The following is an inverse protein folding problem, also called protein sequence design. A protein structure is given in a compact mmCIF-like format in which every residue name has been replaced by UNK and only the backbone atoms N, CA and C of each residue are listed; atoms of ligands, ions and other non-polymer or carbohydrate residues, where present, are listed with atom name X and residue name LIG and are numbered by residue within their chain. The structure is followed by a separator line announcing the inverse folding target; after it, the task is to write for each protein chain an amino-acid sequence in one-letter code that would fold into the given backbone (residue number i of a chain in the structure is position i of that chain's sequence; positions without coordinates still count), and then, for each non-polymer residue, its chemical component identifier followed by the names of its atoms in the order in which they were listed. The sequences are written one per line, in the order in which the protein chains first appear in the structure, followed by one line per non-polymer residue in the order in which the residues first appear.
data_IF_800375860978
#
_entry.id   IF_800375860978
#
_cell.length_a   1.000
_cell.length_b   1.000
_cell.length_c   1.000
_cell.angle_alpha   90.00
_cell.angle_beta   90.00
_cell.angle_gamma   90.00
#
_symmetry.space_group_name_H-M   'P 1'
#
loop_
_entity.id
_entity.type
_entity.pdbx_description
1 polymer ?
#
# COMPACT_ATOMS: atom_id res chain seq x y z
N UNK A 1 -17.14 14.51 -2.57
CA UNK A 1 -17.36 12.77 -2.65
C UNK A 1 -19.02 13.39 -4.00
N UNK A 2 -18.82 13.07 -5.24
CA UNK A 2 -20.23 13.20 -6.01
C UNK A 2 -21.67 12.18 -6.02
N UNK A 3 -21.44 11.34 -4.25
CA UNK A 3 -22.43 10.67 -4.36
C UNK A 3 -23.08 11.02 -2.97
N UNK A 4 -24.50 11.22 -3.08
CA UNK A 4 -25.13 11.83 -2.26
C UNK A 4 -25.76 10.68 -0.88
N UNK A 5 -25.61 11.29 0.40
CA UNK A 5 -25.82 10.00 1.17
C UNK A 5 -27.26 8.86 1.50
N UNK A 6 -27.63 8.96 0.41
CA UNK A 6 -29.31 8.21 0.37
C UNK A 6 -28.04 7.46 -0.96
N UNK A 7 -27.91 7.64 -1.65
CA UNK A 7 -26.86 6.88 -2.70
C UNK A 7 -25.80 5.87 -2.33
N UNK A 8 -25.42 6.23 -1.36
CA UNK A 8 -24.37 5.80 -0.53
C UNK A 8 -25.02 4.60 0.44
N UNK A 9 -26.34 5.16 0.86
CA UNK A 9 -26.95 4.47 1.45
C UNK A 9 -27.90 2.80 0.90
N UNK A 10 -27.90 3.40 -0.06
CA UNK A 10 -28.19 2.17 -0.94
C UNK A 10 -27.59 1.12 -1.54
N UNK A 11 -26.21 1.97 -1.78
CA UNK A 11 -25.25 0.97 -2.61
C UNK A 11 -24.66 -0.14 -1.32
N UNK A 12 -24.85 0.44 -0.08
CA UNK A 12 -24.11 -0.58 0.91
C UNK A 12 -25.32 -1.33 1.33
N UNK A 13 -26.73 -1.04 1.46
CA UNK A 13 -27.62 -2.25 1.29
C UNK A 13 -27.59 -2.92 0.69
N UNK A 14 -27.69 -2.85 -0.81
CA UNK A 14 -27.71 -3.77 -1.95
C UNK A 14 -26.47 -4.50 -1.95
N UNK A 15 -25.09 -4.42 -1.59
CA UNK A 15 -23.92 -4.97 -1.44
C UNK A 15 -23.17 -5.78 -0.38
N UNK A 16 -23.96 -4.72 0.62
CA UNK A 16 -23.22 -5.40 2.08
C UNK A 16 -24.81 -5.36 3.65
N UNK A 17 -25.72 -5.75 2.71
CA UNK A 17 -27.16 -5.94 3.23
C UNK A 17 -27.16 -5.28 4.45
N UNK A 18 -26.44 -3.87 5.01
CA UNK A 18 -26.32 -2.80 5.82
C UNK A 18 -26.35 -1.39 5.42
N UNK A 19 -26.54 -0.90 6.26
CA UNK A 19 -26.06 0.53 6.09
C UNK A 19 -24.58 0.67 6.34
N UNK A 20 -24.14 1.63 5.76
CA UNK A 20 -23.10 2.15 6.39
C UNK A 20 -22.24 2.29 7.86
N UNK A 21 -22.84 3.33 8.58
CA UNK A 21 -22.71 3.67 9.78
C UNK A 21 -22.94 2.37 10.89
N UNK A 22 -23.54 1.08 10.42
CA UNK A 22 -24.05 -0.10 10.63
C UNK A 22 -22.84 -1.38 10.63
N UNK A 23 -22.10 -1.16 9.01
CA UNK A 23 -21.12 -1.44 8.80
C UNK A 23 -19.69 -1.17 9.53
N UNK A 24 -19.60 -0.25 9.45
CA UNK A 24 -18.66 0.75 10.30
C UNK A 24 -18.59 0.42 11.91
N UNK A 25 -19.86 0.25 12.56
CA UNK A 25 -19.84 -0.08 13.90
C UNK A 25 -19.20 -1.78 14.24
N UNK A 26 -19.60 -2.45 13.38
CA UNK A 26 -19.52 -3.85 13.12
C UNK A 26 -17.95 -4.25 13.10
N UNK A 27 -17.39 -3.41 11.99
CA UNK A 27 -15.96 -3.17 11.97
C UNK A 27 -15.49 -2.77 12.67
N UNK A 28 -15.73 -2.06 13.86
CA UNK A 28 -15.43 -1.54 15.01
C UNK A 28 -15.26 -2.75 16.67
N UNK A 29 -16.15 -3.38 16.73
CA UNK A 29 -16.47 -4.41 17.79
C UNK A 29 -15.60 -5.46 16.65
N UNK A 30 -15.40 -5.93 15.56
CA UNK A 30 -14.63 -6.95 15.12
C UNK A 30 -13.03 -6.92 15.55
N UNK A 31 -12.71 -5.32 15.35
CA UNK A 31 -11.02 -4.87 15.57
C UNK A 31 -10.90 -5.11 16.89
N UNK A 32 -11.79 -4.57 18.02
CA UNK A 32 -11.54 -4.62 18.56
C UNK A 32 -11.44 -6.36 20.01
N UNK A 33 -12.36 -7.11 18.76
CA UNK A 33 -12.49 -8.48 19.49
C UNK A 33 -10.68 -9.10 19.15
N UNK A 34 -10.35 -8.37 17.93
CA UNK A 34 -8.67 -9.04 17.51
C UNK A 34 -8.16 -8.57 18.72
N UNK A 35 -7.98 -7.23 19.18
CA UNK A 35 -7.36 -6.56 19.98
C UNK A 35 -7.18 -7.45 21.22
N UNK A 36 -8.82 -7.78 21.94
CA UNK A 36 -8.59 -8.51 22.74
C UNK A 36 -8.06 -10.07 22.78
N UNK A 37 -8.00 -10.42 22.11
CA UNK A 37 -7.70 -11.90 21.71
C UNK A 37 -6.14 -12.03 21.81
N UNK A 38 -5.38 -10.91 20.98
CA UNK A 38 -3.95 -10.99 20.21
C UNK A 38 -3.21 -10.23 21.12
N UNK A 39 -3.60 -9.30 22.34
CA UNK A 39 -3.04 -8.31 22.74
C UNK A 39 -3.11 -8.29 24.18
N UNK A 40 -2.26 -7.68 25.42
CA UNK A 40 -2.49 -7.49 26.73
C UNK A 40 -2.94 -6.38 26.94
N UNK A 41 -3.44 -5.52 25.87
CA UNK A 41 -3.99 -3.88 26.18
C UNK A 41 -4.81 -3.75 27.03
N UNK A 42 -5.08 -2.69 28.47
CA UNK A 42 -6.43 -2.69 28.85
C UNK A 42 -7.51 -2.28 28.22
N UNK A 43 -8.44 -3.14 28.47
CA UNK A 43 -9.50 -2.81 27.90
C UNK A 43 -10.36 -1.90 27.57
N UNK A 44 -10.06 -0.46 27.96
CA UNK A 44 -10.50 0.68 27.54
C UNK A 44 -9.25 1.44 26.88
N UNK A 45 -7.82 0.87 26.55
CA UNK A 45 -7.04 1.28 25.36
C UNK A 45 -7.37 0.49 24.09
N UNK A 46 -8.04 -0.95 24.45
CA UNK A 46 -8.84 -1.70 23.43
C UNK A 46 -9.68 -0.96 22.70
N UNK A 47 -10.53 0.26 23.69
CA UNK A 47 -11.70 0.80 23.01
C UNK A 47 -11.41 1.70 22.20
N UNK A 48 -10.35 2.91 22.37
CA UNK A 48 -9.66 3.88 22.06
C UNK A 48 -8.90 3.50 20.65
N UNK A 49 -8.01 2.67 20.77
CA UNK A 49 -7.58 1.93 19.72
C UNK A 49 -8.26 1.41 18.46
N UNK A 50 -9.41 0.76 19.05
CA UNK A 50 -10.20 0.54 18.18
C UNK A 50 -11.31 1.44 17.35
N UNK A 51 -10.91 2.75 17.93
CA UNK A 51 -11.46 4.20 17.57
C UNK A 51 -13.46 4.64 18.44
N UNK A 52 -13.56 3.75 19.10
CA UNK A 52 -14.61 4.05 20.14
C UNK A 52 -14.36 5.28 20.57
N UNK A 53 -15.30 6.69 20.75
CA UNK A 53 -15.06 7.69 21.32
C UNK A 53 -14.76 7.81 23.21
N UNK A 54 -15.55 6.24 23.42
CA UNK A 54 -16.02 6.47 24.86
C UNK A 54 -15.62 4.77 25.41
N UNK A 55 -15.20 4.45 26.18
CA UNK A 55 -15.73 2.60 27.36
C UNK A 55 -17.01 2.15 27.09
N UNK A 56 -17.94 3.77 27.24
CA UNK A 56 -19.46 3.35 27.66
C UNK A 56 -20.13 2.35 26.36
N UNK A 57 -19.55 3.42 24.88
CA UNK A 57 -20.03 2.96 23.97
C UNK A 57 -19.31 1.75 23.45
N UNK A 58 -18.46 1.05 23.38
CA UNK A 58 -17.62 0.50 23.45
C UNK A 58 -18.28 -0.61 23.62
N UNK A 59 -18.30 -0.56 25.04
CA UNK A 59 -18.95 -2.12 25.63
C UNK A 59 -20.67 -2.16 25.27
N UNK A 60 -21.35 -1.21 24.95
CA UNK A 60 -22.64 -1.35 24.73
C UNK A 60 -22.53 -2.19 22.91
N UNK A 61 -21.64 -1.85 22.27
CA UNK A 61 -21.74 -2.25 20.80
C UNK A 61 -20.91 -3.84 20.85
N UNK A 62 -19.55 -3.57 21.74
CA UNK A 62 -19.15 -5.21 21.45
C UNK A 62 -20.58 -5.77 21.99
N UNK A 63 -21.21 -5.57 23.27
CA UNK A 63 -22.00 -7.10 23.85
C UNK A 63 -23.31 -6.80 22.99
N UNK A 64 -23.77 -5.84 22.06
CA UNK A 64 -24.55 -6.14 20.52
C UNK A 64 -24.28 -6.90 19.72
N UNK A 65 -22.80 -6.94 19.37
CA UNK A 65 -22.11 -7.83 18.50
C UNK A 65 -22.01 -8.99 18.80
N UNK A 66 -21.31 -9.44 19.91
CA UNK A 66 -21.10 -10.87 20.45
C UNK A 66 -21.43 -11.31 21.93
N UNK A 67 -22.57 -10.91 22.17
CA UNK A 67 -23.57 -11.20 23.14
C UNK A 67 -23.01 -11.34 24.37
N UNK A 68 -21.97 -10.84 24.82
CA UNK A 68 -20.81 -10.94 25.74
C UNK A 68 -20.20 -9.88 25.78
N UNK A 69 -19.54 -9.42 26.84
CA UNK A 69 -18.74 -8.01 27.42
C UNK A 69 -17.49 -8.19 27.23
N UNK A 70 -16.55 -7.42 26.39
CA UNK A 70 -14.98 -8.12 26.18
C UNK A 70 -14.34 -7.95 27.55
N UNK A 71 -14.45 -8.18 28.72
CA UNK A 71 -14.01 -8.94 30.06
C UNK A 71 -14.20 -10.31 29.86
N UNK A 72 -15.20 -10.91 29.49
CA UNK A 72 -15.85 -12.46 29.52
C UNK A 72 -14.85 -12.97 28.46
N UNK A 73 -14.76 -12.07 27.52
CA UNK A 73 -14.04 -13.05 26.44
C UNK A 73 -12.61 -12.75 26.07
N UNK A 74 -12.07 -12.00 26.78
CA UNK A 74 -10.29 -12.18 26.58
C UNK A 74 -9.92 -13.22 27.60
N UNK A 75 -9.06 -14.11 26.52
CA UNK A 75 -8.17 -15.02 27.69
C UNK A 75 -6.88 -14.50 27.53
N UNK A 76 -5.89 -15.18 28.65
CA UNK A 76 -5.40 -14.61 29.15
C UNK A 76 -3.93 -14.72 27.83
N UNK A 77 -3.52 -13.55 27.21
CA UNK A 77 -2.24 -13.45 26.00
C UNK A 77 -0.87 -13.94 26.91
N UNK A 78 -0.32 -14.92 26.01
CA UNK A 78 1.18 -14.92 26.62
C UNK A 78 1.78 -13.19 26.58
N UNK A 79 1.99 -12.94 27.57
CA UNK A 79 2.64 -11.85 27.84
C UNK A 79 4.32 -11.37 26.74
N UNK A 80 3.92 -10.89 25.77
CA UNK A 80 5.35 -10.52 25.01
C UNK A 80 6.00 -9.40 26.12
N UNK A 81 6.93 -9.98 26.32
CA UNK A 81 7.92 -9.20 27.76
C UNK A 81 8.68 -8.19 27.44
N UNK A 82 8.51 -7.93 25.94
CA UNK A 82 9.06 -6.48 24.95
C UNK A 82 8.10 -5.13 25.08
N UNK A 83 7.33 -5.56 25.70
CA UNK A 83 5.93 -3.82 24.98
C UNK A 83 5.62 -3.83 23.75
N UNK A 84 5.38 -4.75 22.62
CA UNK A 84 5.19 -4.63 21.86
C UNK A 84 3.86 -5.50 21.31
N UNK A 85 3.46 -4.78 20.46
CA UNK A 85 2.24 -4.81 20.04
C UNK A 85 1.99 -6.08 18.84
N UNK A 86 1.15 -7.03 18.79
CA UNK A 86 1.21 -8.17 17.90
C UNK A 86 -0.22 -8.31 17.51
N UNK A 87 -0.25 -7.91 15.94
CA UNK A 87 -1.85 -8.14 15.55
C UNK A 87 -1.81 -9.07 14.59
N UNK A 88 -2.59 -10.12 14.03
CA UNK A 88 -3.18 -11.16 13.21
C UNK A 88 -3.35 -10.27 11.84
N UNK A 89 -3.26 -10.18 10.51
CA UNK A 89 -3.32 -10.07 9.53
C UNK A 89 -4.02 -10.98 8.35
N UNK A 90 -4.98 -11.51 8.58
CA UNK A 90 -5.68 -12.70 7.81
C UNK A 90 -5.75 -12.38 6.35
N UNK A 91 -5.49 -12.66 5.44
CA UNK A 91 -5.59 -12.85 3.85
C UNK A 91 -6.30 -14.10 3.28
N UNK A 92 -6.49 -13.91 2.16
CA UNK A 92 -7.34 -14.99 1.40
C UNK A 92 -6.45 -15.61 0.58
N UNK A 93 -6.04 -16.57 0.63
CA UNK A 93 -4.81 -17.61 0.05
C UNK A 93 -5.49 -17.75 -1.69
N UNK A 94 -4.54 -17.55 -2.56
CA UNK A 94 -3.34 -17.74 -2.35
C UNK A 94 -2.72 -16.00 -2.73
N UNK A 95 -1.44 -16.04 -2.35
CA UNK A 95 -0.46 -15.21 -1.70
C UNK A 95 0.80 -15.64 -2.20
N UNK A 96 1.27 -15.08 -3.90
CA UNK A 96 2.60 -15.53 -4.01
C UNK A 96 3.49 -14.11 -3.17
N UNK A 97 3.91 -14.36 -2.13
CA UNK A 97 5.02 -14.03 -1.42
C UNK A 97 5.97 -13.69 -1.75
N UNK A 98 7.23 -14.83 -2.41
CA UNK A 98 7.97 -14.53 -3.26
C UNK A 98 8.14 -13.77 -3.81
N UNK A 99 7.17 -13.46 -4.61
CA UNK A 99 7.13 -12.53 -5.93
C UNK A 99 7.16 -10.83 -5.53
N UNK A 100 6.06 -11.31 -4.49
CA UNK A 100 5.84 -9.85 -3.61
C UNK A 100 7.21 -9.47 -3.02
N UNK A 101 8.13 -9.80 -2.37
CA UNK A 101 9.42 -9.65 -1.97
C UNK A 101 10.24 -9.26 -3.20
N UNK A 102 10.05 -10.29 -4.23
CA UNK A 102 11.20 -9.99 -5.56
C UNK A 102 10.84 -8.68 -6.22
N UNK A 103 9.57 -8.28 -6.12
CA UNK A 103 9.04 -6.72 -6.54
C UNK A 103 9.28 -5.29 -5.66
N UNK A 104 9.19 -5.87 -4.03
CA UNK A 104 9.50 -4.80 -3.08
C UNK A 104 10.79 -4.65 -2.68
N UNK A 105 11.76 -5.82 -2.13
CA UNK A 105 12.94 -5.34 -2.37
C UNK A 105 14.44 -4.65 -2.94
N UNK A 106 14.19 -4.83 -3.99
CA UNK A 106 15.00 -4.34 -5.19
C UNK A 106 14.70 -2.38 -4.79
N UNK A 107 13.39 -2.32 -4.46
CA UNK A 107 12.51 -1.08 -3.84
C UNK A 107 12.69 -0.72 -2.72
N UNK A 108 13.27 -1.28 -1.68
CA UNK A 108 12.97 -0.41 -0.56
C UNK A 108 14.12 1.17 -0.28
N UNK A 109 13.53 1.70 0.64
CA UNK A 109 14.05 2.99 0.74
C UNK A 109 15.40 2.50 2.06
N UNK A 110 16.39 3.04 1.35
CA UNK A 110 17.21 3.03 2.47
C UNK A 110 17.19 3.66 4.00
N UNK A 111 17.86 3.08 4.97
CA UNK A 111 17.65 4.09 5.70
C UNK A 111 16.09 3.77 6.68
N UNK A 112 14.86 3.78 6.04
CA UNK A 112 13.40 3.52 6.33
C UNK A 112 13.03 2.27 6.51
N UNK A 113 13.38 1.56 5.17
CA UNK A 113 12.64 -0.31 4.85
C UNK A 113 13.74 -1.42 4.60
N UNK A 114 13.48 -1.94 5.29
CA UNK A 114 14.45 -3.25 5.16
C UNK A 114 13.50 -4.64 4.91
N UNK A 115 13.69 -4.97 3.71
CA UNK A 115 13.08 -6.50 3.40
C UNK A 115 14.02 -7.86 3.72
N UNK A 116 13.70 -8.92 4.05
CA UNK A 116 13.37 -10.33 4.10
C UNK A 116 13.05 -11.16 3.31
N UNK A 117 13.13 -12.53 3.36
CA UNK A 117 12.51 -13.37 2.51
C UNK A 117 10.71 -13.74 2.80
N UNK A 118 10.88 -13.54 4.31
CA UNK A 118 9.72 -13.57 5.11
C UNK A 118 9.22 -12.44 6.25
N UNK A 119 9.89 -11.10 6.05
CA UNK A 119 9.82 -10.23 7.17
C UNK A 119 9.58 -8.74 5.80
N UNK A 120 9.16 -7.62 6.58
CA UNK A 120 9.44 -6.59 5.80
C UNK A 120 9.25 -5.93 7.05
N UNK A 121 10.17 -4.83 7.23
CA UNK A 121 10.38 -3.82 8.09
C UNK A 121 10.11 -2.30 8.00
N UNK A 122 9.66 -1.25 8.57
CA UNK A 122 9.91 -0.34 7.99
C UNK A 122 10.10 0.83 9.69
N UNK A 123 10.62 2.06 9.52
CA UNK A 123 10.25 3.01 10.50
C UNK A 123 8.88 3.95 10.03
N UNK A 124 8.44 4.18 10.72
CA UNK A 124 6.44 4.86 10.80
C UNK A 124 6.57 6.14 11.62
N UNK A 125 5.94 6.83 11.31
CA UNK A 125 5.61 7.73 11.78
C UNK A 125 4.07 8.15 12.21
N UNK A 126 3.94 8.23 13.75
CA UNK A 126 2.29 7.67 14.49
C UNK A 126 2.26 8.90 15.34
N UNK A 127 1.37 10.00 14.73
CA UNK A 127 1.17 10.95 15.69
C UNK A 127 2.11 12.09 15.82
N UNK A 128 2.55 12.03 15.23
CA UNK A 128 4.07 12.46 15.20
C UNK A 128 5.26 12.22 16.20
N UNK A 129 4.87 11.14 16.53
CA UNK A 129 6.15 10.08 17.24
C UNK A 129 6.70 8.78 16.24
N UNK A 130 8.49 8.50 16.72
CA UNK A 130 8.90 7.76 15.69
C UNK A 130 8.26 6.55 16.03
N UNK A 131 8.13 5.37 15.07
CA UNK A 131 7.96 4.01 16.03
C UNK A 131 8.82 3.20 14.38
N UNK A 132 8.69 1.57 14.91
CA UNK A 132 8.76 0.89 13.82
C UNK A 132 7.98 -0.17 13.91
N UNK A 133 7.42 -0.66 12.27
CA UNK A 133 6.48 -1.81 12.09
C UNK A 133 7.47 -2.83 11.68
N UNK A 134 6.49 -4.23 11.86
CA UNK A 134 7.30 -5.53 10.95
C UNK A 134 6.42 -5.86 10.76
N UNK A 135 6.58 -6.96 9.80
CA UNK A 135 5.40 -7.85 8.96
C UNK A 135 6.38 -8.83 8.86
N UNK A 136 5.54 -10.02 9.53
CA UNK A 136 6.37 -11.28 9.19
C UNK A 136 5.23 -11.71 8.77
N UNK A 137 5.59 -13.25 7.69
CA UNK A 137 4.96 -14.02 7.10
C UNK A 137 4.70 -15.43 7.90
N UNK A 138 3.74 -15.70 8.04
CA UNK A 138 3.51 -17.31 8.94
C UNK A 138 3.50 -18.29 8.13
N UNK A 139 4.39 -18.70 8.14
CA UNK A 139 4.58 -20.33 7.61
C UNK A 139 2.84 -21.15 7.83
N UNK A 140 2.52 -21.73 6.54
CA UNK A 140 1.46 -22.62 6.29
C UNK A 140 0.41 -21.63 7.21
N UNK A 141 -0.13 -20.52 6.95
CA UNK A 141 -0.92 -19.78 7.68
C UNK A 141 -1.55 -18.69 7.01
N UNK A 142 -2.62 -18.72 6.20
CA UNK A 142 -3.31 -17.38 5.79
C UNK A 142 -3.42 -16.15 6.64
N UNK A 143 -2.14 -15.70 6.82
CA UNK A 143 -2.28 -14.90 7.41
C UNK A 143 -0.46 -14.11 7.62
N UNK A 144 -0.26 -12.66 8.02
CA UNK A 144 0.76 -12.00 8.44
C UNK A 144 0.77 -11.49 9.74
N UNK A 145 1.82 -11.12 10.55
CA UNK A 145 1.65 -11.04 12.14
C UNK A 145 2.42 -9.65 12.05
N UNK A 146 1.62 -8.06 11.96
CA UNK A 146 1.82 -6.86 12.13
C UNK A 146 2.80 -6.94 14.11
N UNK A 147 3.65 -6.24 14.19
CA UNK A 147 4.22 -6.35 15.35
C UNK A 147 4.75 -4.64 14.90
N UNK A 148 4.46 -4.12 16.34
CA UNK A 148 4.64 -2.68 16.22
C UNK A 148 5.60 -1.96 17.41
N UNK A 149 6.78 -1.50 16.85
CA UNK A 149 7.65 -1.12 17.86
C UNK A 149 7.03 0.36 18.31
N UNK A 150 6.79 1.16 19.20
CA UNK A 150 5.37 2.33 19.42
C UNK A 150 5.38 2.52 20.74
N UNK A 151 5.04 3.75 21.18
CA UNK A 151 4.40 4.13 22.33
C UNK A 151 3.24 2.95 22.04
N UNK A 152 3.08 2.96 23.47
CA UNK A 152 1.38 1.90 23.91
C UNK A 152 -0.13 2.68 22.68
N UNK A 153 -0.03 3.66 22.65
CA UNK A 153 -1.14 4.46 22.48
C UNK A 153 -1.23 5.14 20.85
N UNK A 154 -0.98 4.23 19.91
CA UNK A 154 -0.79 4.57 18.58
C UNK A 154 -2.08 3.90 17.92
N UNK A 155 -2.35 4.82 16.82
CA UNK A 155 -3.83 4.53 16.16
C UNK A 155 -4.03 3.53 15.33
N UNK A 156 -4.08 2.19 16.50
CA UNK A 156 -3.61 0.45 15.76
C UNK A 156 -4.49 0.68 14.21
N UNK A 157 -5.84 0.94 14.79
CA UNK A 157 -6.22 0.95 13.35
C UNK A 157 -5.71 1.51 11.99
N UNK A 158 -5.62 2.54 11.84
CA UNK A 158 -5.15 3.19 10.90
C UNK A 158 -2.98 2.25 10.70
N UNK A 159 -2.72 1.84 12.06
CA UNK A 159 -1.34 0.68 11.11
C UNK A 159 -2.08 0.41 10.84
N UNK A 160 -2.87 -1.02 11.10
CA UNK A 160 -3.11 -2.17 10.68
C UNK A 160 -3.46 -1.62 9.30
N UNK A 161 -4.65 -0.60 8.76
CA UNK A 161 -5.17 -0.48 7.84
C UNK A 161 -4.29 0.05 6.66
N UNK A 162 -2.75 0.24 6.99
CA UNK A 162 -1.85 0.86 6.33
C UNK A 162 -1.18 -0.34 5.96
N UNK A 163 -0.92 -1.62 6.66
CA UNK A 163 -0.06 -2.63 6.55
C UNK A 163 -0.40 -3.43 5.54
N UNK A 164 -2.19 -3.52 5.81
CA UNK A 164 -3.05 -4.80 5.05
C UNK A 164 -2.71 -3.80 3.62
N UNK A 165 -2.97 -2.80 3.61
CA UNK A 165 -3.05 -1.80 1.88
C UNK A 165 -1.52 -2.28 1.48
N UNK A 166 -0.05 -2.45 2.23
CA UNK A 166 1.14 -2.44 1.66
C UNK A 166 1.18 -3.52 1.03
N UNK A 167 0.43 -4.63 1.42
CA UNK A 167 0.69 -6.26 0.96
C UNK A 167 -0.68 -6.74 0.41
N UNK A 168 -1.77 -6.28 -0.10
CA UNK A 168 -3.12 -5.95 -0.65
C UNK A 168 -3.45 -7.16 -0.26
N UNK A 169 -3.82 -7.28 1.47
CA UNK A 169 -4.27 -8.40 1.94
C UNK A 169 -5.47 -8.94 1.76
N UNK A 170 -6.51 -7.54 1.66
CA UNK A 170 -8.10 -7.86 1.40
C UNK A 170 -8.10 -8.09 -0.10
N UNK A 171 -7.42 -8.31 -0.88
CA UNK A 171 -7.78 -8.82 -2.41
C UNK A 171 -8.64 -10.39 -2.47
N UNK A 172 -9.50 -10.20 -3.50
CA UNK A 172 -9.80 -11.81 -3.85
C UNK A 172 -8.83 -12.53 -4.98
N UNK A 173 -7.91 -12.85 -4.89
CA UNK A 173 -6.93 -13.86 -5.75
C UNK A 173 -7.78 -14.06 -6.94
N UNK A 174 -8.95 -15.17 -6.20
CA UNK A 174 -10.04 -15.87 -6.95
C UNK A 174 -10.62 -14.96 -7.49
N UNK A 175 -11.45 -14.33 -7.16
CA UNK A 175 -12.04 -13.69 -8.43
C UNK A 175 -11.15 -12.79 -9.64
N UNK A 176 -10.27 -12.22 -9.04
CA UNK A 176 -9.39 -11.42 -10.14
C UNK A 176 -8.91 -12.40 -10.69
N UNK A 177 -8.40 -13.60 -10.88
CA UNK A 177 -8.03 -14.71 -11.54
C UNK A 177 -8.96 -15.16 -12.58
N UNK A 178 -10.36 -15.32 -12.12
CA UNK A 178 -11.32 -15.16 -12.77
C UNK A 178 -11.98 -14.18 -13.83
N UNK A 179 -11.72 -13.41 -13.50
CA UNK A 179 -11.62 -11.87 -14.24
C UNK A 179 -10.68 -12.11 -15.20
N UNK A 180 -9.57 -12.08 -15.23
CA UNK A 180 -8.86 -12.09 -16.05
C UNK A 180 -8.36 -13.41 -17.11
N UNK A 181 -8.82 -14.66 -16.33
CA UNK A 181 -8.26 -15.49 -17.22
C UNK A 181 -9.13 -15.81 -18.83
N UNK A 182 -9.81 -15.17 -18.99
CA UNK A 182 -10.44 -15.35 -20.45
C UNK A 182 -9.25 -14.51 -21.29
N UNK A 183 -8.78 -13.57 -20.93
CA UNK A 183 -7.65 -12.93 -21.69
C UNK A 183 -6.70 -14.12 -22.28
N UNK A 184 -6.22 -13.81 -23.26
CA UNK A 184 -5.01 -14.86 -24.34
C UNK A 184 -3.86 -14.54 -23.35
N UNK A 185 -3.33 -13.02 -23.29
CA UNK A 185 -2.42 -12.83 -22.80
C UNK A 185 -1.79 -12.97 -21.94
N UNK A 186 -3.01 -12.89 -20.66
CA UNK A 186 -2.87 -13.03 -19.34
C UNK A 186 -3.26 -14.58 -18.80
N UNK A 187 -4.15 -15.37 -19.16
CA UNK A 187 -4.32 -16.39 -18.85
C UNK A 187 -3.21 -17.49 -18.41
N UNK A 188 -2.01 -17.35 -19.14
CA UNK A 188 -1.22 -17.93 -19.01
C UNK A 188 -0.14 -17.33 -17.65
N UNK A 189 -0.04 -16.06 -17.80
CA UNK A 189 0.63 -15.52 -16.33
C UNK A 189 -0.28 -15.95 -15.38
N UNK A 190 -1.12 -15.30 -15.11
CA UNK A 190 -2.30 -15.72 -14.03
C UNK A 190 -2.15 -17.85 -13.14
N UNK A 191 -2.55 -18.26 -14.48
CA UNK A 191 -2.36 -20.00 -14.42
C UNK A 191 -0.73 -19.75 -13.73
N UNK A 192 -0.11 -19.29 -14.20
CA UNK A 192 1.52 -19.70 -13.76
C UNK A 192 1.81 -19.06 -12.12
N UNK A 193 0.71 -17.67 -11.82
CA UNK A 193 0.98 -17.20 -10.70
C UNK A 193 -0.25 -16.78 -9.70
N UNK A 194 -0.82 -18.12 -9.55
CA UNK A 194 -1.92 -17.56 -8.22
C UNK A 194 -1.36 -17.16 -7.23
N UNK A 195 -2.59 -16.17 -6.78
CA UNK A 195 -2.45 -15.20 -5.95
C UNK A 195 -1.46 -13.42 -5.72
N UNK A 196 -0.87 -13.88 -7.19
CA UNK A 196 -0.06 -12.44 -7.37
C UNK A 196 -1.08 -11.16 -6.77
N UNK A 197 -0.19 -10.25 -6.19
CA UNK A 197 -0.84 -9.21 -5.44
C UNK A 197 -0.12 -7.86 -6.36
N UNK A 198 -0.99 -6.70 -5.67
CA UNK A 198 -0.27 -5.29 -6.54
C UNK A 198 0.08 -5.16 -4.96
N UNK A 199 1.61 -4.46 -4.83
CA UNK A 199 2.85 -4.22 -3.82
C UNK A 199 2.26 -2.48 -3.85
N UNK A 200 1.46 -2.05 -2.55
CA UNK A 200 1.30 -0.80 -2.36
C UNK A 200 2.30 -0.10 -1.54
N UNK A 201 1.81 1.57 -1.03
CA UNK A 201 2.94 2.15 -0.40
C UNK A 201 2.38 2.26 1.11
N UNK A 202 3.27 2.55 1.93
CA UNK A 202 2.71 2.93 3.44
C UNK A 202 2.66 4.29 3.41
N UNK A 203 2.91 5.01 2.65
CA UNK A 203 2.32 6.57 1.88
C UNK A 203 2.38 6.56 0.79
N UNK A 204 1.09 7.15 0.09
CA UNK A 204 1.26 8.07 -0.86
C UNK A 204 2.11 8.96 -1.55
N UNK A 205 2.84 10.12 -0.47
CA UNK A 205 3.98 10.91 -0.71
C UNK A 205 5.01 10.35 -0.87
N UNK A 206 5.15 9.64 -0.13
CA UNK A 206 6.60 9.06 0.00
C UNK A 206 6.86 7.97 -1.78
N UNK A 207 5.47 7.34 -2.06
CA UNK A 207 5.15 6.83 -3.26
C UNK A 207 5.77 7.55 -4.54
N UNK A 208 4.99 8.40 -4.06
CA UNK A 208 5.02 9.85 -5.49
C UNK A 208 6.29 10.60 -5.55
N UNK A 209 7.35 10.67 -4.48
CA UNK A 209 8.57 11.13 -4.51
C UNK A 209 9.22 10.21 -4.92
N UNK A 210 9.23 9.00 -4.72
CA UNK A 210 9.71 7.95 -5.02
C UNK A 210 9.80 7.17 -6.87
N UNK A 211 8.25 7.88 -7.61
CA UNK A 211 7.93 7.60 -8.72
C UNK A 211 9.00 8.73 -9.34
N UNK A 212 8.94 9.77 -9.17
CA UNK A 212 9.69 11.66 -9.39
C UNK A 212 11.05 10.53 -9.49
N UNK A 213 11.69 10.49 -8.39
CA UNK A 213 13.31 9.67 -8.53
C UNK A 213 13.43 8.77 -9.24
N UNK A 214 12.66 8.14 -9.28
CA UNK A 214 12.99 6.98 -10.82
C UNK A 214 12.56 6.89 -12.26
N UNK A 215 11.97 8.70 -12.63
CA UNK A 215 11.94 9.02 -14.06
C UNK A 215 13.23 8.46 -14.90
N UNK A 216 12.96 8.30 -15.78
CA UNK A 216 13.96 7.64 -16.82
C UNK A 216 15.35 6.96 -16.23
N UNK A 217 15.51 6.60 -15.14
CA UNK A 217 16.51 5.94 -14.61
C UNK A 217 16.15 4.48 -14.13
N UNK A 218 17.64 3.55 -13.70
CA UNK A 218 17.01 2.27 -13.22
C UNK A 218 16.50 2.04 -11.74
N UNK A 219 15.65 1.12 -11.38
CA UNK A 219 15.25 0.91 -10.10
C UNK A 219 16.44 1.22 -9.24
N UNK A 220 17.74 0.90 -9.50
CA UNK A 220 18.65 0.43 -8.51
C UNK A 220 19.23 2.06 -8.07
N UNK A 221 19.08 2.81 -9.26
CA UNK A 221 19.97 4.19 -9.07
C UNK A 221 18.64 5.08 -8.31
N UNK A 222 17.54 5.12 -8.89
CA UNK A 222 16.17 5.55 -7.82
C UNK A 222 16.35 5.20 -6.33
N UNK A 223 16.35 3.70 -5.94
CA UNK A 223 16.42 3.57 -4.48
C UNK A 223 17.87 3.86 -3.49
N UNK A 224 19.11 4.37 -4.89
CA UNK A 224 20.29 4.96 -4.70
C UNK A 224 19.54 6.38 -3.97
N UNK A 225 19.00 7.18 -5.06
CA UNK A 225 18.75 8.57 -5.14
C UNK A 225 17.84 8.73 -3.55
N UNK A 226 16.83 7.89 -3.30
CA UNK A 226 15.82 7.95 -2.22
C UNK A 226 16.95 7.51 -0.60
N UNK A 227 17.78 6.84 -1.00
CA UNK A 227 18.90 7.03 0.17
C UNK A 227 19.27 8.25 0.48
N UNK A 228 19.91 8.88 -0.17
CA UNK A 228 20.68 10.54 0.37
C UNK A 228 19.33 10.93 0.29
N UNK A 229 18.06 10.98 -0.65
CA UNK A 229 17.22 11.96 0.16
C UNK A 229 16.92 11.78 1.36
N UNK A 230 16.73 10.48 1.86
CA UNK A 230 16.34 10.13 3.23
C UNK A 230 17.33 10.66 4.05
N UNK A 231 18.23 10.25 3.86
CA UNK A 231 19.55 10.72 4.76
C UNK A 231 19.84 12.39 4.41
N UNK A 232 19.66 13.77 3.72
CA UNK A 232 19.91 15.02 3.81
C UNK A 232 18.84 15.21 4.51
N UNK A 233 17.26 14.87 4.08
CA UNK A 233 15.99 15.33 4.34
C UNK A 233 15.26 14.65 5.34
N UNK A 234 15.55 13.37 5.66
CA UNK A 234 14.26 12.81 7.03
C UNK A 234 14.89 13.13 8.12
N UNK A 235 14.14 12.65 8.84
CA UNK A 235 14.48 13.19 10.54
C UNK A 235 15.18 11.59 11.09
N UNK A 236 16.29 12.05 11.59
CA UNK A 236 16.67 10.70 12.13
C UNK A 236 16.03 9.63 13.27
N UNK A 237 16.08 8.88 13.26
CA UNK A 237 15.13 7.85 14.97
C UNK A 237 16.27 7.33 16.00
N UNK A 238 15.96 7.42 16.93
CA UNK A 238 17.72 6.59 17.84
C UNK A 238 16.52 5.44 18.10
N UNK A 239 17.36 3.93 18.06
CA UNK A 239 17.70 2.98 18.95
C UNK A 239 16.67 1.85 18.19
N UNK A 240 16.29 2.11 16.76
CA UNK A 240 16.07 0.61 16.14
C UNK A 240 16.30 -0.10 16.49
N UNK A 241 15.85 -1.67 16.65
CA UNK A 241 16.56 -2.72 16.92
C UNK A 241 16.33 -3.29 15.53
N UNK A 242 16.40 -2.94 14.21
CA UNK A 242 16.36 -3.27 13.06
C UNK A 242 17.75 -2.11 12.09
N UNK A 243 18.11 -1.67 12.76
CA UNK A 243 19.01 -0.75 12.44
C UNK A 243 18.75 0.08 11.57
N UNK A 244 17.27 0.74 11.45
CA UNK A 244 16.55 1.39 10.54
C UNK A 244 16.69 3.32 11.26
N UNK A 245 17.11 4.14 10.31
CA UNK A 245 17.97 5.56 10.88
C UNK A 245 16.82 6.16 10.69
N UNK A 246 16.47 6.31 10.00
CA UNK A 246 14.90 7.78 9.67
C UNK A 246 14.11 7.38 9.20
N UNK A 247 12.74 8.42 9.94
CA UNK A 247 11.46 8.68 8.50
C UNK A 247 11.82 9.22 7.46
N UNK A 248 10.91 8.99 6.66
CA UNK A 248 11.14 9.60 5.33
C UNK A 248 10.76 10.84 5.52
N UNK A 249 11.05 12.05 4.52
CA UNK A 249 10.87 13.11 5.20
C UNK A 249 9.53 13.81 4.46
N UNK A 250 9.21 14.82 5.23
CA UNK A 250 7.35 15.18 5.41
C UNK A 250 7.50 16.25 4.37
N UNK A 251 6.10 16.63 3.62
CA UNK A 251 6.28 17.36 2.49
C UNK A 251 7.02 18.75 2.73
N UNK A 252 6.67 19.58 4.08
CA UNK A 252 7.16 20.66 4.30
C UNK A 252 8.85 20.36 4.19
N UNK A 253 9.42 19.43 4.21
CA UNK A 253 10.80 19.47 4.35
C UNK A 253 11.25 19.43 2.64
N UNK A 254 10.83 18.95 1.75
CA UNK A 254 10.98 19.11 0.32
C UNK A 254 10.37 19.74 -0.57
N UNK A 255 9.72 20.93 0.05
CA UNK A 255 9.30 21.91 -0.50
C UNK A 255 9.69 23.17 -1.27
N UNK A 256 10.94 22.93 -0.42
CA UNK A 256 11.75 24.38 -0.67
C UNK A 256 13.91 23.24 -0.62
N UNK A 257 13.64 22.08 -0.67
CA UNK A 257 14.98 21.66 -0.55
C UNK A 257 15.89 21.34 -1.83
N UNK A 258 16.97 21.60 -1.79
CA UNK A 258 18.06 21.41 -3.13
C UNK A 258 18.07 19.60 -3.20
N UNK A 259 17.09 19.60 -4.17
CA UNK A 259 17.45 18.03 -4.36
C UNK A 259 18.47 17.69 -5.53
N UNK A 260 18.97 19.17 -5.66
CA UNK A 260 20.74 18.65 -7.14
C UNK A 260 21.47 18.53 -6.25
N UNK A 261 21.94 18.44 -4.47
CA UNK A 261 22.97 18.26 -4.08
C UNK A 261 23.01 16.70 -3.99
N UNK A 262 21.97 16.21 -3.86
CA UNK A 262 21.61 14.54 -3.61
C UNK A 262 21.94 13.98 -4.98
N UNK A 263 21.91 14.48 -6.24
CA UNK A 263 22.18 14.22 -7.77
C UNK A 263 20.78 14.13 -8.30
N UNK A 264 19.77 14.68 -8.10
CA UNK A 264 18.28 14.53 -8.56
C UNK A 264 18.71 15.18 -10.15
N UNK A 265 18.17 14.89 -11.07
CA UNK A 265 17.75 15.69 -12.18
C UNK A 265 17.13 17.54 -11.41
N UNK A 266 17.00 19.18 -12.21
CA UNK A 266 16.40 19.94 -12.20
C UNK A 266 14.82 19.84 -12.87
N UNK A 267 14.42 18.82 -13.55
CA UNK A 267 13.04 17.98 -13.55
C UNK A 267 12.50 17.18 -12.32
N UNK A 268 13.30 16.25 -11.52
CA UNK A 268 12.98 15.95 -10.57
C UNK A 268 12.89 16.75 -9.78
N UNK A 269 13.76 17.61 -9.27
CA UNK A 269 13.23 18.32 -8.58
C UNK A 269 12.29 19.63 -8.47
N UNK A 270 11.86 20.17 -9.59
CA UNK A 270 11.28 20.95 -9.51
C UNK A 270 9.97 20.00 -9.63
N UNK A 271 9.54 18.62 -9.88
CA UNK A 271 8.38 18.00 -9.72
C UNK A 271 8.59 17.50 -8.02
N UNK A 272 9.01 17.55 -7.69
CA UNK A 272 8.99 16.62 -5.86
C UNK A 272 8.98 17.99 -4.98
N UNK A 273 9.59 19.02 -5.50
CA UNK A 273 9.45 20.49 -4.89
C UNK A 273 7.70 20.81 -4.71
N UNK A 274 7.14 20.87 -5.98
CA UNK A 274 6.09 21.05 -6.96
C UNK A 274 4.65 19.83 -5.88
N UNK A 275 5.11 18.63 -5.81
CA UNK A 275 3.89 18.06 -5.06
C UNK A 275 4.62 18.13 -3.81
N UNK A 276 5.45 18.70 -3.19
CA UNK A 276 5.24 18.82 -1.66
C UNK A 276 4.67 19.64 -1.14
N UNK A 277 5.06 21.04 -2.37
CA UNK A 277 4.65 22.23 -1.68
C UNK A 277 3.08 22.30 -1.96
N UNK A 278 2.31 21.39 -2.92
CA UNK A 278 0.87 21.56 -2.96
C UNK A 278 0.48 20.84 -1.77
N UNK A 279 0.98 19.62 -1.22
CA UNK A 279 0.35 19.21 -0.05
C UNK A 279 0.52 19.74 0.97
N UNK A 280 2.00 20.32 1.46
CA UNK A 280 1.79 21.54 2.16
C UNK A 280 1.26 22.24 2.58
N UNK A 281 0.30 23.11 1.28
CA UNK A 281 -0.41 24.11 1.40
C UNK A 281 -2.05 23.54 1.90
N UNK A 282 -2.04 21.96 1.39
CA UNK A 282 -3.27 21.39 1.42
C UNK A 282 -4.24 21.83 0.23
N UNK A 283 -3.54 22.03 -0.79
CA UNK A 283 -4.25 22.11 -2.20
C UNK A 283 -4.40 20.66 -2.85
N UNK A 284 -3.29 19.45 -3.18
CA UNK A 284 -3.58 18.43 -3.39
C UNK A 284 -3.75 17.77 -1.79
N UNK A 285 -4.97 16.47 -2.51
CA UNK A 285 -5.02 16.01 -1.46
C UNK A 285 -4.76 14.33 -2.88
N UNK A 286 -4.03 13.36 -1.70
CA UNK A 286 -3.54 12.02 -2.53
C UNK A 286 -4.39 10.99 -2.25
N UNK A 287 -5.58 11.14 -2.90
CA UNK A 287 -7.10 10.16 -2.71
C UNK A 287 -7.49 10.42 -4.35
N UNK A 288 -7.86 9.16 -4.57
CA UNK A 288 -8.90 8.89 -5.62
C UNK A 288 -10.51 8.86 -5.10
N UNK A 289 -10.83 9.75 -4.16
CA UNK A 289 -12.39 9.69 -3.66
C UNK A 289 -13.28 10.49 -4.56
N UNK A 290 -12.95 10.71 -5.74
CA UNK A 290 -13.68 10.76 -7.19
C UNK A 290 -13.73 10.80 -8.43
N UNK A 291 -13.26 9.46 -8.13
CA UNK A 291 -12.61 8.48 -8.89
C UNK A 291 -11.15 8.78 -9.69
N UNK A 292 -10.48 7.65 -10.62
CA UNK A 292 -9.27 7.32 -10.81
C UNK A 292 -8.98 8.56 -11.95
N UNK A 293 -9.67 9.13 -12.92
CA UNK A 293 -9.35 9.98 -13.73
C UNK A 293 -9.70 11.68 -13.65
N UNK A 294 -10.37 11.70 -12.66
CA UNK A 294 -10.06 12.94 -11.61
C UNK A 294 -8.82 13.01 -11.20
N UNK A 295 -8.38 12.27 -10.23
CA UNK A 295 -6.74 12.03 -9.08
C UNK A 295 -5.89 12.01 -10.73
N UNK A 296 -5.79 11.49 -12.12
CA UNK A 296 -5.28 11.96 -12.88
C UNK A 296 -5.09 12.58 -13.51
N UNK A 297 -6.06 13.29 -13.55
CA UNK A 297 -5.81 14.93 -14.47
C UNK A 297 -5.42 16.12 -13.24
N UNK A 298 -5.71 16.16 -11.64
CA UNK A 298 -5.33 16.69 -11.08
C UNK A 298 -3.60 16.66 -10.73
N UNK A 299 -3.43 15.99 -10.91
CA UNK A 299 -2.04 15.29 -10.34
C UNK A 299 -1.33 15.44 -11.50
N UNK A 300 -1.50 15.49 -12.91
CA UNK A 300 -0.85 15.37 -14.14
C UNK A 300 -1.06 17.05 -14.04
N UNK A 301 -1.58 17.93 -13.60
CA UNK A 301 -1.49 19.49 -13.89
C UNK A 301 0.61 19.67 -13.27
N UNK A 302 0.68 18.80 -11.88
CA UNK A 302 1.87 19.38 -11.38
C UNK A 302 2.70 19.63 -12.18
N UNK A 303 3.73 20.33 -12.06
CA UNK A 303 4.88 20.37 -13.64
C UNK A 303 5.98 18.96 -13.05
N UNK A 304 5.95 18.11 -13.81
CA UNK A 304 7.04 17.29 -14.27
C UNK A 304 6.27 15.76 -13.50
N UNK A 305 5.12 15.83 -13.89
CA UNK A 305 3.96 14.78 -13.56
C UNK A 305 3.01 14.20 -14.58
N UNK A 306 3.68 13.50 -14.93
CA UNK A 306 3.03 12.53 -16.28
C UNK A 306 1.79 11.70 -16.08
N UNK A 307 1.52 11.37 -17.11
CA UNK A 307 -0.07 10.22 -17.09
C UNK A 307 0.64 9.42 -16.16
N UNK A 308 2.15 8.76 -16.88
CA UNK A 308 2.61 7.41 -16.26
C UNK A 308 2.98 7.22 -14.86
N UNK A 309 3.14 8.97 -14.47
CA UNK A 309 3.40 8.91 -12.71
C UNK A 309 2.03 8.89 -11.87
N UNK A 310 1.31 9.35 -12.35
CA UNK A 310 -0.06 9.94 -11.76
C UNK A 310 -0.78 7.95 -12.35
N UNK A 311 -0.97 7.58 -12.68
CA UNK A 311 -1.57 5.75 -13.01
C UNK A 311 -0.83 4.95 -11.98
N UNK A 312 0.77 4.98 -11.82
CA UNK A 312 1.33 4.38 -11.06
C UNK A 312 1.56 4.74 -9.79
N UNK A 313 1.38 6.44 -9.10
CA UNK A 313 0.72 6.57 -7.59
C UNK A 313 -0.55 5.96 -7.25
N UNK A 314 -1.31 6.29 -8.19
CA UNK A 314 -2.86 5.65 -8.12
C UNK A 314 -2.72 3.88 -7.69
N UNK A 315 -2.05 3.65 -8.87
CA UNK A 315 -1.75 1.96 -8.87
C UNK A 315 -1.32 1.57 -7.33
N UNK A 316 -0.15 2.05 -6.86
CA UNK A 316 0.37 1.37 -6.06
C UNK A 316 0.12 2.37 -3.95
N UNK A 317 -0.10 3.61 -4.33
CA UNK A 317 -0.85 4.63 -3.74
C UNK A 317 -1.86 4.72 -2.64
N UNK A 318 -2.44 4.84 -3.87
CA UNK A 318 -3.79 4.77 -3.66
C UNK A 318 -5.31 3.71 -3.61
N UNK A 319 -4.34 2.14 -4.20
CA UNK A 319 -4.97 1.53 -4.37
C UNK A 319 -6.03 0.84 -5.42
N UNK A 320 -5.95 1.90 -6.62
CA UNK A 320 -7.02 1.52 -7.64
C UNK A 320 -6.33 0.70 -8.36
N UNK A 321 -7.20 -0.32 -8.40
CA UNK A 321 -6.90 -1.99 -8.96
C UNK A 321 -7.53 -1.35 -10.58
N UNK A 322 -7.77 -0.40 -10.94
CA UNK A 322 -7.94 -0.32 -12.69
C UNK A 322 -7.15 1.10 -13.06
N UNK A 323 -6.10 1.49 -12.41
CA UNK A 323 -5.10 2.04 -12.78
C UNK A 323 -4.01 1.46 -13.39
N UNK A 324 -3.56 2.00 -14.45
CA UNK A 324 -2.65 1.56 -15.43
C UNK A 324 -1.75 2.59 -15.94
N UNK A 325 -0.57 2.45 -16.14
CA UNK A 325 0.83 3.52 -16.85
C UNK A 325 1.01 2.62 -18.43
N UNK A 326 0.21 3.14 -19.36
CA UNK A 326 0.24 2.46 -20.24
C UNK A 326 1.56 2.98 -21.10
N UNK A 327 2.08 3.58 -20.44
CA UNK A 327 3.56 4.62 -21.37
C UNK A 327 4.93 4.02 -20.72
N UNK A 328 4.51 3.06 -19.56
CA UNK A 328 5.43 2.07 -18.99
C UNK A 328 6.04 1.31 -19.87
N UNK A 329 7.73 1.50 -20.16
CA UNK A 329 8.38 0.89 -21.50
C UNK A 329 8.49 -0.66 -20.49
N UNK A 330 8.52 -1.33 -18.90
CA UNK A 330 8.66 -2.07 -18.86
C UNK A 330 7.23 -3.12 -19.31
N UNK A 331 5.94 -2.68 -19.22
CA UNK A 331 5.01 -3.40 -19.70
C UNK A 331 4.61 -3.06 -21.17
N UNK A 332 5.72 -2.43 -21.84
CA UNK A 332 5.63 -2.40 -23.36
C UNK A 332 6.27 -3.39 -24.23
N UNK A 333 7.73 -3.97 -23.47
CA UNK A 333 8.22 -4.75 -23.56
C UNK A 333 7.73 -6.02 -23.11
N UNK A 334 7.19 -6.53 -21.91
CA UNK A 334 6.61 -7.34 -21.64
C UNK A 334 5.70 -7.70 -22.45
N UNK A 335 4.68 -6.80 -23.50
CA UNK A 335 3.91 -7.54 -24.44
C UNK A 335 4.62 -7.76 -25.32
N UNK A 336 5.52 -6.64 -26.22
CA UNK A 336 6.53 -7.19 -27.08
C UNK A 336 7.10 -8.20 -27.52
N UNK A 337 7.25 -8.76 -26.34
CA UNK A 337 8.18 -10.28 -26.16
C UNK A 337 6.80 -11.38 -26.84
N UNK A 338 5.14 -10.97 -26.47
CA UNK A 338 3.65 -11.80 -26.40
C UNK A 338 3.76 -11.55 -27.95
N UNK A 339 3.61 -10.08 -28.32
CA UNK A 339 2.70 -9.55 -29.41
C UNK A 339 3.11 -8.71 -30.52
N UNK A 340 4.57 -9.01 -30.22
CA UNK A 340 5.33 -7.79 -31.22
C UNK A 340 5.13 -6.36 -30.52
N UNK A 341 6.13 -5.24 -31.40
CA UNK A 341 6.45 -3.92 -30.86
C UNK A 341 4.89 -3.06 -30.54
N UNK A 342 4.63 -3.01 -29.34
CA UNK A 342 3.62 -2.32 -28.84
C UNK A 342 3.61 -0.53 -28.58
N UNK A 343 3.07 0.03 -29.43
CA UNK A 343 2.89 1.72 -28.81
C UNK A 343 2.20 2.19 -27.41
N UNK A 344 2.20 2.82 -26.73
CA UNK A 344 1.44 3.40 -25.41
C UNK A 344 -0.07 3.68 -25.79
N UNK A 345 -0.67 3.84 -27.12
CA UNK A 345 -2.17 4.24 -27.58
C UNK A 345 -2.60 3.01 -27.63
N UNK A 346 -2.05 1.90 -28.32
CA UNK A 346 -2.22 0.64 -28.52
C UNK A 346 -2.44 -0.21 -27.30
N UNK A 347 -1.38 -0.36 -26.21
CA UNK A 347 -1.66 -0.28 -25.25
C UNK A 347 -2.63 -0.21 -23.86
N UNK A 348 -2.95 1.14 -24.23
CA UNK A 348 -4.10 1.84 -23.23
C UNK A 348 -5.17 1.28 -24.12
N UNK A 349 -5.12 0.60 -25.45
CA UNK A 349 -6.81 0.44 -25.64
C UNK A 349 -6.66 -1.04 -25.26
N UNK A 350 -5.82 -1.71 -25.64
CA UNK A 350 -6.18 -3.42 -25.16
C UNK A 350 -6.22 -3.75 -23.72
N UNK A 351 -5.66 -2.36 -22.57
CA UNK A 351 -5.52 -2.71 -21.60
C UNK A 351 -7.08 -2.73 -21.12
N UNK A 352 -8.28 -2.08 -22.17
CA UNK A 352 -9.90 -1.74 -21.44
C UNK A 352 -10.84 -3.54 -21.46
N UNK A 353 -10.02 -4.63 -22.26
CA UNK A 353 -10.24 -5.36 -21.83
C UNK A 353 -10.29 -6.17 -20.60
N UNK A 354 -8.91 -5.57 -19.90
CA UNK A 354 -8.48 -6.50 -18.66
C UNK A 354 -9.29 -5.34 -17.23
N UNK A 355 -10.12 -4.29 -17.65
CA UNK A 355 -11.29 -4.05 -16.25
C UNK A 355 -12.00 -4.63 -16.21
N UNK A 356 -11.88 -4.54 -14.33
CA UNK A 356 -11.83 -3.79 -13.95
C UNK A 356 -10.36 -4.04 -13.00
N UNK A 357 -9.84 -4.15 -13.77
CA UNK A 357 -7.89 -5.51 -12.67
C UNK A 357 -6.83 -4.76 -13.72
N UNK A 358 -7.40 -3.63 -14.46
CA UNK A 358 -5.65 -3.10 -15.06
C UNK A 358 -4.52 -3.25 -14.05
N UNK A 359 -4.30 -2.93 -13.01
CA UNK A 359 -3.44 -2.72 -12.14
C UNK A 359 -3.09 -4.26 -12.08
N UNK A 360 -3.42 -5.16 -11.44
CA UNK A 360 -3.39 -6.82 -11.72
C UNK A 360 -2.74 -7.20 -13.15
N UNK A 361 -2.90 -6.89 -13.75
CA UNK A 361 -2.96 -7.40 -15.36
C UNK A 361 -1.64 -6.48 -15.65
N UNK A 362 -1.15 -5.25 -14.91
CA UNK A 362 0.25 -4.76 -15.00
C UNK A 362 1.05 -5.41 -14.31
N UNK A 363 0.68 -6.28 -13.13
CA UNK A 363 1.49 -6.82 -12.22
C UNK A 363 2.08 -8.27 -12.94
N UNK A 364 1.13 -8.37 -13.40
CA UNK A 364 1.34 -9.96 -14.43
C UNK A 364 2.13 -9.86 -15.50
N UNK A 365 2.21 -8.82 -16.18
CA UNK A 365 3.15 -8.28 -17.42
C UNK A 365 4.61 -8.51 -16.70
N UNK A 366 4.84 -7.36 -15.72
CA UNK A 366 5.76 -6.56 -14.92
C UNK A 366 6.87 -8.10 -14.31
N UNK A 367 5.84 -8.33 -13.97
CA UNK A 367 6.57 -10.20 -13.61
C UNK A 367 7.12 -10.95 -14.27
N UNK A 368 6.31 -10.95 -15.63
CA UNK A 368 6.14 -12.65 -16.87
C UNK A 368 7.75 -12.45 -17.05
N UNK A 369 7.80 -13.82 -17.40
CA UNK A 369 9.16 -14.14 -18.07
C UNK A 369 9.50 -13.38 -19.00
N UNK A 370 10.79 -12.40 -19.01
CA UNK A 370 11.14 -12.01 -20.34
C UNK A 370 11.57 -13.12 -21.48
N UNK A 371 10.79 -13.52 -22.42
CA UNK A 371 11.27 -14.02 -23.78
C UNK A 371 12.80 -14.38 -23.35
N UNK A 372 12.98 -15.08 -23.69
CA UNK A 372 14.97 -15.87 -23.93
C UNK A 372 15.14 -15.50 -25.54
N UNK A 373 15.47 -13.99 -25.83
CA UNK A 373 15.74 -14.14 -27.35
C UNK A 373 16.84 -15.54 -27.97
N UNK A 374 15.57 -16.13 -28.61
CA UNK A 374 16.08 -17.35 -29.05
C UNK A 374 17.28 -16.84 -30.01
N UNK A 375 18.72 -17.40 -29.57
CA UNK A 375 19.75 -16.71 -30.43
C UNK A 375 19.51 -17.27 -31.79
N UNK A 376 19.69 -16.06 -32.78
CA UNK A 376 19.72 -16.52 -34.15
C UNK A 376 21.13 -17.14 -34.63
N UNK A 377 21.00 -17.95 -34.84
CA UNK A 377 22.52 -18.60 -35.45
C UNK A 377 22.24 -18.38 -37.05
N UNK A 378 23.61 -16.97 -36.88
CA UNK A 378 23.08 -16.86 -38.64
C UNK A 378 24.24 -18.02 -39.41
#
# INVERSE_FOLDING_TARGET
MGLGSRQLRRLFNEHLGAPPLAVAKSRRAHFARCLIDETDLAITDVAFAAGFKSVRQFNHDFRKTFGRSPKEVRRRPERTADGRIAISLPYRPPLDWPRMVEFVQPRTTPGVEVVSHDRYRRTVEIDGEAGEIELVLIPDQPRLVLRMLTPSRAPLRRVTTKARRLFDLDADPLRIAADLGPSDILAPLVKARPGLRVPGAWDPFELSVRAVLGQQISVRAATTLAGRLVEAYGRPIDDSPSGLTHLFPRPQALADADLRAIGATGSQERAIQAISAAIAAGELALDASRGLEDFAERFCRLPGVGPWTAHYVAMRGLREPDAFPADDLGLRRALADRRGPTSAPALAKLSEQWRPWRAYAAMYLWMSPRATRRGGKR
#
